data_IF_473556382225
#
_entry.id   IF_473556382225
#
_cell.length_a   1.000
_cell.length_b   1.000
_cell.length_c   1.000
_cell.angle_alpha   90.00
_cell.angle_beta   90.00
_cell.angle_gamma   90.00
#
_symmetry.space_group_name_H-M   'P 1'
#
loop_
_entity.id
_entity.type
_entity.pdbx_description
1 polymer ?
#
# COMPACT_ATOMS: atom_id res chain seq x y z
N UNK A 1 -11.74 14.33 1.98
CA UNK A 1 -10.97 13.73 0.26
C UNK A 1 -12.14 13.21 -0.31
N UNK A 2 -11.66 13.21 -1.75
CA UNK A 2 -12.70 12.40 -2.48
C UNK A 2 -11.92 11.30 -3.13
N UNK A 3 -12.05 9.98 -3.19
CA UNK A 3 -11.83 9.28 -4.27
C UNK A 3 -12.08 8.83 -5.34
N UNK A 4 -11.62 8.99 -6.73
CA UNK A 4 -12.05 9.22 -7.71
C UNK A 4 -11.92 7.78 -8.95
N UNK A 5 -12.48 7.48 -9.33
CA UNK A 5 -12.18 5.86 -10.41
C UNK A 5 -12.49 6.30 -12.21
N UNK A 6 -11.94 6.51 -12.49
CA UNK A 6 -12.19 6.73 -13.99
C UNK A 6 -12.94 8.05 -14.33
N UNK A 7 -12.32 9.06 -13.69
CA UNK A 7 -13.71 10.30 -13.70
C UNK A 7 -14.59 10.68 -12.58
N UNK A 8 -15.21 9.30 -12.26
CA UNK A 8 -16.40 9.57 -11.06
C UNK A 8 -16.20 9.40 -10.18
N UNK A 9 -16.64 9.73 -9.13
CA UNK A 9 -16.41 9.55 -7.64
C UNK A 9 -17.14 8.58 -7.39
N UNK A 10 -15.81 7.71 -6.23
CA UNK A 10 -16.52 6.59 -5.87
C UNK A 10 -16.80 6.87 -4.06
N UNK A 11 -15.76 7.99 -3.82
CA UNK A 11 -16.25 7.84 -2.20
C UNK A 11 -15.93 9.02 -1.36
N UNK A 12 -16.44 9.58 -0.77
CA UNK A 12 -16.31 10.94 0.70
C UNK A 12 -15.73 10.38 1.66
N UNK A 13 -14.26 11.13 2.17
CA UNK A 13 -14.15 11.02 3.48
C UNK A 13 -14.11 12.20 4.10
N UNK A 14 -14.04 13.15 5.42
CA UNK A 14 -14.07 13.97 5.87
C UNK A 14 -13.91 13.77 7.42
N UNK A 15 -13.16 14.30 7.99
CA UNK A 15 -12.85 14.47 9.47
C UNK A 15 -12.79 15.93 10.03
N UNK A 16 -13.19 16.21 11.51
CA UNK A 16 -13.17 17.36 12.04
C UNK A 16 -11.60 17.68 12.29
N UNK A 17 -10.93 18.75 12.78
CA UNK A 17 -9.90 18.98 13.36
C UNK A 17 -10.09 18.44 14.78
N UNK A 18 -8.60 17.99 14.99
CA UNK A 18 -8.61 17.73 16.42
C UNK A 18 -8.33 19.55 17.05
N UNK A 19 -9.08 19.42 18.74
CA UNK A 19 -8.19 21.31 19.08
C UNK A 19 -6.71 21.30 19.01
N UNK A 20 -5.70 20.33 19.03
CA UNK A 20 -4.34 20.86 19.07
C UNK A 20 -4.19 20.64 17.23
N UNK A 21 -4.90 20.48 16.49
CA UNK A 21 -3.92 20.42 14.68
C UNK A 21 -5.48 22.15 14.37
N UNK A 22 -5.86 22.37 15.24
CA UNK A 22 -6.69 23.84 15.71
C UNK A 22 -5.41 24.68 15.06
N UNK A 23 -4.12 25.16 15.90
CA UNK A 23 -3.40 25.65 15.74
C UNK A 23 -2.10 25.78 14.87
N UNK A 24 -2.03 24.38 14.12
CA UNK A 24 -1.13 24.50 13.05
C UNK A 24 -1.17 25.56 11.91
N UNK A 25 0.12 25.61 11.48
CA UNK A 25 -0.27 26.13 10.47
C UNK A 25 -0.79 25.47 9.31
N UNK A 26 -0.87 26.24 7.68
CA UNK A 26 -1.66 25.67 6.87
C UNK A 26 -1.01 24.73 6.07
N UNK A 27 0.22 24.78 5.85
CA UNK A 27 0.90 23.65 5.62
C UNK A 27 0.64 22.63 5.91
N UNK A 28 1.14 22.78 7.48
CA UNK A 28 0.77 20.80 8.44
C UNK A 28 -0.72 20.79 8.32
N UNK A 29 -2.08 21.54 7.97
CA UNK A 29 -3.18 21.44 8.16
C UNK A 29 -3.16 20.39 6.63
N UNK A 30 -2.59 20.95 5.46
CA UNK A 30 -2.51 20.06 4.69
C UNK A 30 -2.02 18.95 4.33
N UNK A 31 -1.03 18.69 5.13
CA UNK A 31 0.21 17.91 5.30
C UNK A 31 -0.66 16.56 5.77
N UNK A 32 -1.87 17.04 7.31
CA UNK A 32 -2.69 16.33 8.00
C UNK A 32 -3.58 16.11 7.01
N UNK A 33 -4.07 16.92 6.31
CA UNK A 33 -5.28 15.79 5.43
C UNK A 33 -4.52 15.02 4.43
N UNK A 34 -3.22 15.73 3.93
CA UNK A 34 -3.06 14.00 2.83
C UNK A 34 -2.72 12.89 3.72
N UNK A 35 -2.25 12.82 5.06
CA UNK A 35 -2.06 11.58 5.43
C UNK A 35 -3.66 11.04 6.08
N UNK A 36 -3.96 11.58 6.45
CA UNK A 36 -5.62 11.38 6.42
C UNK A 36 -6.52 10.55 5.61
N UNK A 37 -6.29 11.09 4.26
CA UNK A 37 -6.62 10.70 3.22
C UNK A 37 -6.10 9.03 2.57
N UNK A 38 -4.81 9.09 2.97
CA UNK A 38 -3.57 8.08 3.09
C UNK A 38 -4.08 6.58 3.95
N UNK A 39 -4.76 7.21 5.13
CA UNK A 39 -4.86 6.42 6.15
C UNK A 39 -6.15 5.58 5.88
N UNK A 40 -7.22 6.38 5.20
CA UNK A 40 -8.44 6.14 4.65
C UNK A 40 -8.10 5.00 3.73
N UNK A 41 -7.83 5.67 2.68
CA UNK A 41 -7.97 4.95 0.93
C UNK A 41 -6.92 3.72 1.24
N UNK A 42 -6.15 3.89 2.03
CA UNK A 42 -4.73 2.47 1.91
C UNK A 42 -5.34 1.31 1.61
N UNK A 43 -6.18 1.14 2.05
CA UNK A 43 -6.58 -0.51 1.33
C UNK A 43 -7.02 -0.40 -0.05
N UNK A 44 -7.75 0.38 -0.17
CA UNK A 44 -7.73 0.67 -1.81
C UNK A 44 -6.66 1.31 -2.86
N UNK A 45 -5.81 1.55 -1.81
CA UNK A 45 -4.46 2.24 -3.12
C UNK A 45 -3.67 1.03 -3.09
N UNK A 46 -3.79 0.13 -2.22
CA UNK A 46 -2.99 -1.04 -2.36
C UNK A 46 -2.64 -1.86 -3.94
N UNK A 47 -1.44 -1.57 -4.70
CA UNK A 47 -1.67 -2.44 -5.56
C UNK A 47 -1.92 -1.54 -6.83
N UNK A 48 -2.25 -0.43 -6.69
CA UNK A 48 -2.39 0.70 -7.82
C UNK A 48 -1.60 2.01 -7.82
N UNK A 49 -1.72 2.48 -9.24
CA UNK A 49 -0.88 4.07 -8.82
C UNK A 49 -2.23 4.71 -9.05
N UNK A 50 -1.67 5.73 -7.81
CA UNK A 50 -2.99 6.96 -7.60
C UNK A 50 -2.33 8.19 -7.71
N UNK A 51 -3.02 9.08 -8.53
CA UNK A 51 -2.81 10.07 -8.88
C UNK A 51 -3.47 11.52 -7.24
N UNK A 52 -2.06 12.38 -6.52
CA UNK A 52 -3.23 12.66 -5.77
C UNK A 52 -3.24 14.65 -6.03
N UNK A 53 -4.79 15.09 -5.68
CA UNK A 53 -4.66 16.49 -6.25
C UNK A 53 -4.91 16.92 -5.27
N UNK A 54 -4.31 18.07 -5.04
CA UNK A 54 -4.60 19.05 -3.39
C UNK A 54 -4.37 20.52 -4.06
N UNK A 55 -5.22 21.51 -3.30
CA UNK A 55 -5.39 22.83 -3.74
C UNK A 55 -4.33 23.65 -3.44
N UNK A 56 -2.84 23.02 -2.86
CA UNK A 56 -2.08 24.04 -2.20
C UNK A 56 -1.39 24.57 -3.27
N UNK A 57 -1.05 26.14 -3.25
CA UNK A 57 -1.00 26.98 -4.16
C UNK A 57 0.46 27.69 -3.90
N UNK A 58 1.73 26.86 -3.41
CA UNK A 58 3.04 27.27 -3.05
C UNK A 58 3.83 27.29 -3.96
N UNK A 59 4.18 28.14 -4.86
CA UNK A 59 5.15 28.16 -6.13
C UNK A 59 4.34 28.46 -7.43
N UNK A 60 3.86 29.42 -8.14
CA UNK A 60 4.29 29.23 -9.76
C UNK A 60 3.30 27.95 -10.76
N UNK A 61 1.80 28.70 -10.90
CA UNK A 61 1.37 28.03 -12.21
C UNK A 61 -0.12 27.68 -11.82
N UNK A 62 -1.04 28.25 -11.63
CA UNK A 62 -2.41 28.38 -12.29
C UNK A 62 -3.42 27.09 -11.60
N UNK A 63 -3.15 25.83 -11.57
CA UNK A 63 -3.58 24.49 -11.31
C UNK A 63 -3.63 23.99 -10.12
N UNK A 64 -3.93 23.46 -9.37
CA UNK A 64 -3.85 22.33 -8.12
C UNK A 64 -2.16 21.40 -8.43
N UNK A 65 -1.36 21.02 -7.14
CA UNK A 65 -0.31 20.34 -7.60
C UNK A 65 -0.75 19.23 -7.66
N UNK A 66 -0.12 18.38 -9.23
CA UNK A 66 0.00 17.02 -9.26
C UNK A 66 0.77 16.16 -8.42
N UNK A 67 0.60 15.52 -7.86
CA UNK A 67 1.46 15.04 -7.11
C UNK A 67 1.20 13.27 -6.97
N UNK A 68 1.31 12.77 -8.53
CA UNK A 68 1.67 11.64 -8.56
C UNK A 68 2.26 10.42 -7.78
N UNK A 69 1.92 9.80 -6.56
CA UNK A 69 2.08 8.92 -5.63
C UNK A 69 1.45 7.50 -6.04
N UNK A 70 2.79 6.93 -6.61
CA UNK A 70 2.87 5.37 -6.68
C UNK A 70 2.81 4.69 -5.23
N UNK A 71 1.71 4.35 -5.11
CA UNK A 71 1.86 3.53 -4.09
C UNK A 71 2.31 1.80 -4.27
N UNK A 72 3.34 1.44 -4.40
CA UNK A 72 3.75 0.26 -4.86
C UNK A 72 4.06 -0.40 -3.38
N UNK A 73 2.51 -2.01 -3.43
CA UNK A 73 2.77 -2.42 -2.16
C UNK A 73 4.12 -3.45 -1.90
N UNK A 74 4.87 -2.80 -1.08
CA UNK A 74 6.00 -3.88 -0.60
C UNK A 74 5.48 -4.72 -0.31
N UNK A 75 4.64 -5.27 0.31
CA UNK A 75 4.13 -6.51 1.09
C UNK A 75 4.24 -7.46 0.19
N UNK A 76 4.02 -7.71 -0.76
CA UNK A 76 4.10 -8.74 -1.70
C UNK A 76 5.70 -9.51 -2.20
N UNK A 77 6.45 -8.03 -2.20
CA UNK A 77 8.20 -8.24 -2.30
C UNK A 77 8.50 -8.76 -0.90
N UNK A 78 7.85 -8.27 -0.26
CA UNK A 78 8.25 -8.81 1.42
C UNK A 78 7.97 -9.58 1.64
N UNK A 79 6.87 -10.31 1.40
CA UNK A 79 6.44 -12.00 1.50
C UNK A 79 7.80 -12.24 0.68
N UNK A 80 7.79 -12.17 -0.43
CA UNK A 80 8.86 -12.98 -1.12
C UNK A 80 10.52 -13.21 -0.73
N UNK A 81 10.84 -11.96 -0.10
CA UNK A 81 12.19 -11.65 0.21
C UNK A 81 12.35 -12.65 1.59
N UNK A 82 10.74 -12.58 2.26
CA UNK A 82 11.17 -13.41 3.91
C UNK A 82 10.99 -14.92 3.60
N UNK A 83 10.19 -15.39 2.22
CA UNK A 83 10.71 -16.78 1.89
C UNK A 83 11.81 -17.16 1.66
N UNK A 84 12.39 -15.94 0.97
CA UNK A 84 13.94 -16.36 0.77
C UNK A 84 14.79 -16.91 1.91
N UNK A 85 14.58 -16.13 3.12
CA UNK A 85 15.46 -16.47 4.74
C UNK A 85 14.83 -17.11 5.48
N UNK A 86 13.61 -17.99 5.18
CA UNK A 86 13.01 -18.53 6.21
C UNK A 86 13.54 -20.60 5.69
N UNK A 87 13.97 -20.94 6.94
CA UNK A 87 14.80 -22.02 6.59
C UNK A 87 13.73 -23.21 6.48
N UNK A 88 12.52 -23.09 7.27
CA UNK A 88 11.63 -23.79 7.59
C UNK A 88 10.78 -23.57 6.09
N UNK A 89 10.30 -22.68 5.41
CA UNK A 89 10.04 -23.03 3.76
C UNK A 89 10.93 -24.20 2.86
N UNK A 90 12.05 -23.48 3.11
CA UNK A 90 13.30 -24.47 2.08
C UNK A 90 13.07 -25.73 2.60
N UNK A 91 12.89 -26.28 3.95
CA UNK A 91 12.84 -28.03 4.72
C UNK A 91 11.56 -28.20 3.58
N UNK A 92 10.54 -27.38 3.48
CA UNK A 92 9.10 -28.03 3.13
C UNK A 92 9.44 -28.55 1.47
N UNK A 93 10.29 -26.96 1.00
CA UNK A 93 10.62 -27.25 -0.84
C UNK A 93 11.53 -28.68 -1.09
N UNK A 94 12.11 -28.79 0.05
CA UNK A 94 12.94 -29.74 -0.09
C UNK A 94 12.13 -31.55 0.27
N UNK A 95 11.07 -31.39 0.81
CA UNK A 95 10.36 -32.42 0.78
C UNK A 95 9.47 -32.54 -0.45
N UNK A 96 9.06 -31.61 -1.30
CA UNK A 96 7.96 -31.56 -2.35
C UNK A 96 7.63 -32.24 -2.91
N UNK A 97 8.37 -33.27 -3.02
CA UNK A 97 8.24 -34.24 -4.43
C UNK A 97 7.43 -35.51 -3.57
N UNK A 98 6.98 -35.18 -1.96
CA UNK A 98 6.02 -36.22 -1.79
C UNK A 98 4.61 -35.42 -1.61
N UNK A 99 4.11 -34.14 -1.75
CA UNK A 99 2.81 -33.13 -1.72
C UNK A 99 2.34 -32.50 -2.84
N UNK A 100 1.50 -33.13 -3.50
CA UNK A 100 1.04 -32.50 -4.74
C UNK A 100 0.38 -30.97 -4.83
N UNK A 101 0.34 -30.45 -3.24
CA UNK A 101 -0.22 -29.03 -2.42
C UNK A 101 0.22 -28.15 -3.49
N UNK A 102 1.31 -28.20 -3.44
CA UNK A 102 2.55 -26.68 -3.40
C UNK A 102 3.40 -27.45 -4.69
N UNK A 103 3.34 -25.97 -5.43
CA UNK A 103 4.07 -25.09 -6.69
C UNK A 103 5.18 -24.04 -5.68
N UNK A 104 6.22 -24.20 -6.85
CA UNK A 104 7.10 -22.98 -7.06
C UNK A 104 6.90 -21.98 -8.03
N UNK A 105 7.20 -21.06 -8.50
CA UNK A 105 6.83 -20.49 -9.00
C UNK A 105 8.43 -19.79 -10.15
N UNK A 106 8.39 -19.22 -11.09
CA UNK A 106 9.50 -18.92 -11.98
C UNK A 106 10.60 -17.99 -10.97
N UNK A 107 9.91 -17.48 -9.86
CA UNK A 107 10.69 -16.37 -8.95
C UNK A 107 11.34 -17.05 -7.46
N UNK A 108 11.26 -18.28 -7.70
CA UNK A 108 11.27 -19.09 -6.32
C UNK A 108 10.16 -19.12 -5.61
N UNK A 109 9.13 -18.57 -5.43
CA UNK A 109 8.29 -18.33 -4.20
C UNK A 109 7.24 -19.35 -4.06
N UNK A 110 7.09 -19.86 -3.24
CA UNK A 110 6.33 -21.10 -2.85
C UNK A 110 4.77 -20.64 -2.51
N UNK A 111 4.12 -21.22 -3.68
CA UNK A 111 2.14 -21.02 -3.74
C UNK A 111 1.82 -22.56 -2.54
N UNK A 112 0.75 -22.53 -2.41
CA UNK A 112 -0.60 -23.53 -2.18
C UNK A 112 -1.71 -23.46 -2.95
N UNK A 113 -1.46 -23.98 -3.84
CA UNK A 113 -2.93 -24.20 -5.24
C UNK A 113 -2.66 -22.38 -5.32
N UNK A 114 -3.95 -21.52 -5.43
CA UNK A 114 -3.63 -19.60 -5.77
C UNK A 114 -3.51 -18.81 -4.32
N UNK A 115 -2.95 -19.53 -3.26
CA UNK A 115 -2.47 -18.81 -2.03
C UNK A 115 -1.16 -18.92 -2.28
N UNK A 116 -0.57 -17.65 -1.95
CA UNK A 116 1.32 -17.10 -1.42
C UNK A 116 1.01 -17.75 0.07
N UNK A 117 1.91 -18.67 0.27
CA UNK A 117 2.70 -19.06 1.35
C UNK A 117 2.95 -17.80 2.47
N UNK A 118 2.52 -17.74 3.42
CA UNK A 118 3.23 -16.29 4.25
C UNK A 118 4.52 -16.78 5.27
N UNK A 119 5.10 -16.56 5.38
CA UNK A 119 6.32 -17.16 6.20
C UNK A 119 5.74 -16.96 7.74
N UNK A 120 6.54 -17.50 8.81
CA UNK A 120 6.12 -17.34 10.36
C UNK A 120 7.22 -16.29 10.88
N UNK A 121 7.34 -15.18 10.18
CA UNK A 121 7.93 -14.19 10.69
C UNK A 121 7.31 -13.34 11.71
N UNK A 122 7.73 -12.76 12.52
CA UNK A 122 7.14 -11.92 13.61
C UNK A 122 7.45 -10.15 12.95
N UNK A 123 8.16 -9.62 12.44
CA UNK A 123 8.98 -9.35 11.57
C UNK A 123 8.13 -8.47 10.41
N UNK A 124 6.82 -9.63 9.50
CA UNK A 124 6.61 -8.79 8.27
C UNK A 124 5.42 -8.32 9.07
#
# INVERSE_FOLDING_TARGET
CVLMQHGKVIAYASRQLKPYEVNYPTPDLELAAVIFALKIWMHYLYGESCDVFTNHKSLNGQHGYWASLRIEPDLISRIKEAQKEDSKIWTIVENLDKQVEFRLDNDNVLWQDTRLVVPNDATL
#
